data_IF_153516271726
#
_entry.id   IF_153516271726
#
_cell.length_a   1.000
_cell.length_b   1.000
_cell.length_c   1.000
_cell.angle_alpha   90.00
_cell.angle_beta   90.00
_cell.angle_gamma   90.00
#
_symmetry.space_group_name_H-M   'P 1'
#
loop_
_entity.id
_entity.type
_entity.pdbx_description
1 polymer ?
#
# COMPACT_ATOMS: atom_id res chain seq x y z
N UNK A 1 16.15 -13.38 14.10
CA UNK A 1 16.41 -12.26 12.67
C UNK A 1 15.40 -11.50 12.27
N UNK A 2 14.72 -10.39 13.28
CA UNK A 2 13.10 -10.39 13.44
C UNK A 2 13.00 -8.47 12.75
N UNK A 3 14.23 -7.96 13.26
CA UNK A 3 14.38 -6.31 13.02
C UNK A 3 15.05 -5.91 11.83
N UNK A 4 15.73 -6.32 11.81
CA UNK A 4 16.44 -6.20 10.13
C UNK A 4 15.99 -6.28 8.50
N UNK A 5 15.29 -7.48 9.07
CA UNK A 5 14.72 -7.68 7.65
C UNK A 5 12.97 -6.48 7.88
N UNK A 6 12.80 -5.97 8.69
CA UNK A 6 12.03 -5.63 8.74
C UNK A 6 12.25 -4.10 7.88
N UNK A 7 13.40 -3.59 8.95
CA UNK A 7 13.68 -1.91 8.90
C UNK A 7 14.05 -2.13 6.99
N UNK A 8 15.03 -2.92 6.73
CA UNK A 8 14.87 -2.77 5.04
C UNK A 8 14.30 -2.88 4.02
N UNK A 9 12.85 -3.50 4.11
CA UNK A 9 11.30 -3.16 3.66
C UNK A 9 10.90 -2.25 3.69
N UNK A 10 10.59 -1.42 5.33
CA UNK A 10 10.57 -0.11 5.30
C UNK A 10 11.41 0.89 4.81
N UNK A 11 12.62 0.49 4.98
CA UNK A 11 13.52 1.68 4.60
C UNK A 11 13.35 1.32 2.15
N UNK A 12 13.34 0.30 2.04
CA UNK A 12 12.63 0.02 0.88
C UNK A 12 11.92 0.54 0.03
N UNK A 13 10.55 0.40 1.05
CA UNK A 13 9.48 0.98 0.47
C UNK A 13 9.31 2.54 0.67
N UNK A 14 9.70 3.19 1.38
CA UNK A 14 10.09 4.45 1.74
C UNK A 14 11.20 4.86 0.31
N UNK A 15 11.93 4.57 -0.31
CA UNK A 15 13.01 4.68 -1.35
C UNK A 15 12.06 4.33 -2.30
N UNK A 16 11.10 3.87 -2.48
CA UNK A 16 10.02 3.56 -3.39
C UNK A 16 8.91 4.54 -3.71
N UNK A 17 8.77 4.95 -3.19
CA UNK A 17 7.82 6.09 -3.26
C UNK A 17 8.41 7.60 -2.83
N UNK A 18 9.47 7.62 -2.30
CA UNK A 18 10.36 8.64 -3.15
C UNK A 18 10.69 9.25 -4.41
N UNK A 19 11.22 7.88 -4.87
CA UNK A 19 10.96 7.70 -6.34
C UNK A 19 10.07 7.50 -7.14
N UNK A 20 9.20 7.54 -6.83
CA UNK A 20 7.83 7.28 -7.07
C UNK A 20 7.04 9.17 -7.30
N UNK A 21 7.30 9.79 -6.09
CA UNK A 21 6.82 11.03 -6.33
C UNK A 21 7.99 11.91 -6.73
N UNK A 22 9.03 11.72 -7.32
CA UNK A 22 9.97 11.93 -7.99
C UNK A 22 9.03 11.67 -9.80
N UNK A 23 9.03 10.58 -9.84
CA UNK A 23 8.51 10.04 -11.69
C UNK A 23 6.41 10.70 -11.64
N UNK A 24 5.94 11.12 -10.55
CA UNK A 24 4.51 11.49 -10.79
C UNK A 24 5.18 12.95 -11.03
N UNK A 25 6.40 13.94 -10.63
CA UNK A 25 6.41 14.88 -11.18
C UNK A 25 6.95 15.36 -12.69
N UNK A 26 7.41 13.76 -12.83
CA UNK A 26 7.85 14.21 -14.32
C UNK A 26 6.85 13.86 -15.69
N UNK A 27 5.76 13.03 -14.96
CA UNK A 27 4.63 12.71 -16.11
C UNK A 27 3.76 13.60 -15.87
N UNK A 28 2.62 13.46 -17.07
CA UNK A 28 1.56 14.21 -17.90
C UNK A 28 0.61 14.45 -16.12
N UNK A 29 -0.37 15.13 -16.19
CA UNK A 29 -1.04 15.34 -15.08
C UNK A 29 -2.08 14.68 -15.26
N UNK A 30 -2.63 13.69 -16.35
CA UNK A 30 -3.53 12.88 -16.34
C UNK A 30 -2.88 11.61 -16.37
N UNK A 31 -1.51 11.31 -16.38
CA UNK A 31 -1.22 9.91 -16.34
C UNK A 31 -0.68 9.73 -14.61
N UNK A 32 -0.71 10.97 -13.98
CA UNK A 32 -0.24 10.99 -12.43
C UNK A 32 -1.15 10.16 -11.89
N UNK A 33 -2.44 10.60 -11.81
CA UNK A 33 -3.68 9.82 -11.34
C UNK A 33 -3.60 8.45 -11.42
N UNK A 34 -3.46 7.96 -12.44
CA UNK A 34 -3.04 6.56 -13.51
C UNK A 34 -2.16 5.74 -12.63
N UNK A 35 -1.01 6.35 -12.65
CA UNK A 35 0.38 6.00 -12.32
C UNK A 35 -0.01 5.46 -10.49
N UNK A 36 -0.66 6.88 -9.96
CA UNK A 36 -1.28 6.31 -7.91
C UNK A 36 -1.80 5.75 -8.46
N UNK A 37 -3.14 5.53 -8.68
CA UNK A 37 -4.39 4.38 -8.72
C UNK A 37 -4.12 2.92 -9.21
N UNK A 38 -2.68 2.70 -9.83
CA UNK A 38 -2.43 1.36 -9.69
C UNK A 38 -1.36 0.52 -9.47
N UNK A 39 -0.55 1.62 -9.10
CA UNK A 39 1.04 1.31 -7.82
C UNK A 39 0.61 1.84 -6.48
N UNK A 40 -0.34 2.19 -5.89
CA UNK A 40 -0.91 1.92 -4.57
C UNK A 40 -1.12 0.79 -3.72
N UNK A 41 -1.96 -0.12 -4.98
CA UNK A 41 -2.33 -1.33 -4.51
C UNK A 41 -1.01 -2.42 -4.87
N UNK A 42 -0.52 -2.08 -5.64
CA UNK A 42 0.98 -2.83 -5.92
C UNK A 42 2.01 -3.02 -4.62
N UNK A 43 2.10 -1.93 -3.84
CA UNK A 43 2.22 -1.87 -2.68
C UNK A 43 2.26 -2.34 -1.37
N UNK A 44 0.96 -2.77 -1.20
CA UNK A 44 -0.05 -3.97 -0.30
C UNK A 44 0.89 -5.10 -0.34
N UNK A 45 0.39 -5.33 -2.32
CA UNK A 45 1.25 -6.57 -2.44
C UNK A 45 2.38 -6.82 -2.19
N UNK A 46 3.17 -5.83 -2.79
CA UNK A 46 4.69 -6.07 -2.66
C UNK A 46 5.05 -6.19 -0.84
N UNK A 47 4.67 -5.36 0.13
CA UNK A 47 4.67 -5.59 1.18
C UNK A 47 4.58 -6.68 1.73
N UNK A 48 3.19 -7.55 1.51
CA UNK A 48 2.73 -8.79 1.67
C UNK A 48 3.99 -10.02 1.48
N UNK A 49 3.81 -9.59 -0.02
CA UNK A 49 4.80 -10.85 -0.18
C UNK A 49 6.51 -10.92 0.46
N UNK A 50 6.52 -9.64 1.30
CA UNK A 50 8.10 -9.17 1.06
C UNK A 50 8.07 -9.87 2.43
N UNK A 51 6.87 -9.72 3.32
CA UNK A 51 6.92 -10.56 4.88
C UNK A 51 6.38 -11.97 4.51
N UNK A 52 5.71 -12.45 3.63
CA UNK A 52 5.60 -14.04 3.42
C UNK A 52 7.57 -13.97 3.29
N UNK A 53 8.21 -13.92 2.47
CA UNK A 53 9.85 -14.29 2.36
C UNK A 53 10.46 -14.37 3.47
N UNK A 54 9.82 -13.25 4.22
CA UNK A 54 10.73 -13.47 5.08
C UNK A 54 10.52 -14.21 6.14
N UNK A 55 9.11 -14.63 6.41
CA UNK A 55 9.32 -15.48 7.33
C UNK A 55 9.01 -17.12 6.56
N UNK A 56 9.55 -17.07 5.52
CA UNK A 56 9.99 -18.39 4.56
C UNK A 56 8.48 -19.17 4.41
N UNK A 57 7.86 -18.28 3.95
CA UNK A 57 6.81 -18.62 3.54
C UNK A 57 6.46 -18.85 2.03
N UNK A 58 7.30 -18.96 1.36
CA UNK A 58 7.21 -18.51 -0.06
C UNK A 58 7.87 -20.14 -0.68
N UNK A 59 7.09 -21.59 -0.83
CA UNK A 59 7.83 -22.45 -1.54
C UNK A 59 7.53 -22.47 -2.69
N UNK A 60 6.39 -21.75 -3.38
CA UNK A 60 5.88 -22.38 -4.58
C UNK A 60 5.45 -20.82 -5.08
N UNK A 61 5.04 -20.88 -6.72
CA UNK A 61 4.55 -20.17 -7.11
C UNK A 61 2.76 -19.54 -6.57
N UNK A 62 2.36 -20.96 -5.97
CA UNK A 62 0.91 -20.50 -5.54
C UNK A 62 1.31 -19.79 -4.01
N UNK A 63 2.29 -19.85 -3.49
CA UNK A 63 2.16 -18.80 -2.33
C UNK A 63 2.42 -17.68 -2.24
N UNK A 64 2.86 -17.39 -4.06
CA UNK A 64 3.15 -15.76 -4.33
C UNK A 64 1.57 -15.28 -4.41
N UNK A 65 0.75 -16.31 -5.09
CA UNK A 65 -0.49 -15.71 -5.74
C UNK A 65 -1.81 -15.49 -4.52
N UNK A 66 -1.23 -16.30 -3.36
CA UNK A 66 -1.86 -16.18 -1.83
C UNK A 66 -1.48 -14.76 -1.52
N UNK A 67 -0.12 -14.43 -1.89
CA UNK A 67 0.41 -13.40 -1.33
C UNK A 67 -0.30 -12.06 -1.83
N UNK A 68 0.14 -12.31 -2.81
CA UNK A 68 -0.99 -10.80 -4.00
C UNK A 68 -2.06 -11.01 -3.74
N UNK A 69 -2.88 -12.15 -3.61
CA UNK A 69 -4.32 -11.99 -3.24
C UNK A 69 -4.47 -11.41 -1.66
N UNK A 70 -3.87 -11.44 -0.92
CA UNK A 70 -3.57 -11.27 1.11
C UNK A 70 -3.22 -9.76 0.77
N UNK A 71 -2.26 -9.37 0.02
CA UNK A 71 -1.97 -8.15 0.03
C UNK A 71 -3.30 -7.20 -0.83
N UNK A 72 -3.38 -7.55 -2.24
CA UNK A 72 -4.85 -6.98 -2.40
C UNK A 72 -5.78 -6.57 -1.67
N UNK A 73 -6.30 -7.96 -0.69
CA UNK A 73 -7.21 -7.71 0.64
C UNK A 73 -7.10 -6.79 1.48
N UNK A 74 -5.80 -6.36 1.71
CA UNK A 74 -5.34 -5.37 2.91
C UNK A 74 -5.40 -4.36 2.39
N UNK A 75 -4.66 -3.64 0.87
CA UNK A 75 -5.45 -2.66 0.51
C UNK A 75 -6.96 -2.34 0.44
N UNK A 76 -7.61 -3.31 0.16
CA UNK A 76 -9.01 -3.08 0.25
C UNK A 76 -9.69 -2.68 1.46
N UNK A 77 -9.10 -3.30 2.72
CA UNK A 77 -9.07 -2.93 4.25
C UNK A 77 -9.11 -1.62 4.65
N UNK A 78 -7.46 -1.24 4.33
CA UNK A 78 -6.92 0.07 4.41
C UNK A 78 -7.73 0.90 3.42
N UNK A 79 -8.43 0.76 2.31
CA UNK A 79 -9.27 1.64 1.68
C UNK A 79 -10.59 1.93 2.62
N UNK A 80 -11.40 1.09 2.97
CA UNK A 80 -12.86 0.54 3.99
C UNK A 80 -12.89 1.77 4.94
N UNK A 81 -11.23 1.27 5.96
CA UNK A 81 -11.23 2.37 7.19
C UNK A 81 -10.93 3.65 6.65
N UNK A 82 -10.27 3.76 5.70
CA UNK A 82 -9.83 5.32 4.83
C UNK A 82 -11.43 6.52 4.82
N UNK A 83 -11.86 5.17 4.32
CA UNK A 83 -13.39 6.31 4.12
C UNK A 83 -14.37 6.06 4.58
N UNK A 84 -14.21 5.46 6.10
CA UNK A 84 -14.72 5.62 7.48
C UNK A 84 -14.44 6.83 8.16
N UNK A 85 -13.52 6.50 8.12
CA UNK A 85 -12.77 7.91 9.10
C UNK A 85 -13.02 8.74 8.13
N UNK A 86 -12.82 9.21 7.35
CA UNK A 86 -13.36 10.51 6.27
C UNK A 86 -14.86 10.97 6.27
N UNK A 87 -15.62 9.50 6.11
CA UNK A 87 -17.31 10.10 6.41
C UNK A 87 -17.35 10.55 7.93
N UNK A 88 -16.57 10.17 8.75
CA UNK A 88 -17.24 10.02 10.30
C UNK A 88 -16.59 11.70 10.45
N UNK A 89 -15.24 11.89 10.22
CA UNK A 89 -15.21 13.19 10.47
C UNK A 89 -15.81 14.28 9.59
N UNK A 90 -16.21 14.22 8.12
CA UNK A 90 -17.13 14.36 7.35
C UNK A 90 -18.43 15.01 8.53
N UNK A 91 -19.15 13.59 8.97
CA UNK A 91 -20.34 13.99 9.73
C UNK A 91 -19.62 14.45 11.08
N UNK A 92 -19.12 14.43 11.86
CA UNK A 92 -18.73 15.12 13.17
C UNK A 92 -18.43 16.79 12.33
N UNK A 93 -17.86 16.97 11.35
CA UNK A 93 -17.67 18.39 11.17
C UNK A 93 -19.29 19.31 10.53
N UNK A 94 -20.24 18.32 9.90
CA UNK A 94 -21.30 18.36 9.50
C UNK A 94 -22.57 19.33 10.90
N UNK A 95 -22.06 18.02 11.74
CA UNK A 95 -22.56 18.30 13.22
C UNK A 95 -22.45 19.34 14.25
N UNK A 96 -21.24 19.79 14.09
CA UNK A 96 -20.52 20.79 14.99
C UNK A 96 -20.98 22.22 13.87
N UNK A 97 -21.02 22.56 12.65
CA UNK A 97 -21.83 23.34 12.18
C UNK A 97 -23.21 24.02 12.22
N UNK A 98 -23.93 22.98 12.84
CA UNK A 98 -25.50 23.10 13.09
C UNK A 98 -25.71 23.63 14.73
#
# INVERSE_FOLDING_TARGET
>A
MGLRGGLAITILSVFLIMALAGLSRVAPKEIRLFIAVLFFPGFFVVIMLSLRIAEGRIRNLADVVAGTKEGGNAFLAWSACFFAVVAVSGLIALISSL
#
